data_IF_140377389475
#
_entry.id   IF_140377389475
#
_cell.length_a   1.000
_cell.length_b   1.000
_cell.length_c   1.000
_cell.angle_alpha   90.00
_cell.angle_beta   90.00
_cell.angle_gamma   90.00
#
_symmetry.space_group_name_H-M   'P 1'
#
loop_
_entity.id
_entity.type
_entity.pdbx_description
1 polymer ?
#
# COMPACT_ATOMS: atom_id res chain seq x y z
N UNK A 1 17.92 7.99 9.71
CA UNK A 1 16.86 8.59 8.63
C UNK A 1 16.25 7.56 8.21
N UNK A 2 14.99 6.85 8.98
CA UNK A 2 13.94 6.13 8.18
C UNK A 2 13.36 6.58 7.27
N UNK A 3 13.36 6.30 5.83
CA UNK A 3 12.73 6.59 4.75
C UNK A 3 11.35 6.31 4.89
N UNK A 4 10.65 6.79 4.37
CA UNK A 4 9.00 6.98 4.48
C UNK A 4 8.90 5.74 3.66
N UNK A 5 7.77 5.08 4.29
CA UNK A 5 7.35 3.84 3.98
C UNK A 5 6.50 4.63 2.79
N UNK A 6 6.14 4.32 1.93
CA UNK A 6 4.98 4.37 0.64
C UNK A 6 3.73 3.54 0.43
N UNK A 7 2.99 3.32 0.21
CA UNK A 7 2.09 2.40 -0.17
C UNK A 7 0.59 2.84 -1.54
N UNK A 8 1.01 2.04 -1.61
CA UNK A 8 -0.24 1.90 -3.37
C UNK A 8 -1.24 1.47 -2.64
N UNK A 9 -2.74 2.31 -2.96
CA UNK A 9 -3.80 2.34 -2.60
C UNK A 9 -4.63 1.81 -3.56
N UNK A 10 -5.69 0.22 -3.14
CA UNK A 10 -6.44 -0.24 -4.13
C UNK A 10 -8.02 -0.59 -4.23
N UNK A 11 -7.97 1.01 -3.32
CA UNK A 11 -9.44 0.88 -3.60
C UNK A 11 -10.38 2.05 -4.52
N UNK A 12 -11.43 2.07 -4.65
CA UNK A 12 -12.16 3.14 -5.36
C UNK A 12 -12.32 4.68 -4.26
N UNK A 13 -12.90 3.99 -3.23
CA UNK A 13 -13.46 5.11 -1.89
C UNK A 13 -13.02 4.86 -0.42
N UNK A 14 -11.34 5.09 -0.43
CA UNK A 14 -10.87 4.75 0.43
C UNK A 14 -10.87 6.65 1.29
N UNK A 15 -10.99 6.71 2.23
CA UNK A 15 -10.85 7.93 3.17
C UNK A 15 -9.97 7.37 4.53
N UNK A 16 -9.27 8.27 4.34
CA UNK A 16 -8.34 8.37 5.65
C UNK A 16 -8.95 9.47 6.68
N UNK A 17 -7.93 8.97 7.94
CA UNK A 17 -8.87 9.72 9.26
C UNK A 17 -9.22 10.98 9.31
N UNK A 18 -7.91 11.86 8.21
CA UNK A 18 -8.12 13.09 8.00
C UNK A 18 -8.97 13.28 7.15
N UNK A 19 -10.10 13.04 6.67
CA UNK A 19 -11.09 12.95 5.84
C UNK A 19 -10.24 12.90 4.15
N UNK A 20 -9.12 12.87 4.18
CA UNK A 20 -8.41 12.58 2.53
C UNK A 20 -8.69 11.90 1.48
N UNK A 21 -8.70 11.74 0.82
CA UNK A 21 -9.39 10.35 -0.63
C UNK A 21 -8.18 9.59 -0.90
N UNK A 22 -8.11 8.74 -0.38
CA UNK A 22 -7.18 7.66 -1.28
C UNK A 22 -7.59 7.02 -2.41
N UNK A 23 -6.32 7.84 -3.57
CA UNK A 23 -7.15 7.88 -4.91
C UNK A 23 -6.23 6.24 -5.04
N UNK A 24 -7.13 5.78 -5.66
CA UNK A 24 -6.75 4.38 -6.21
C UNK A 24 -5.45 4.20 -7.07
N UNK A 25 -4.41 2.63 -6.91
CA UNK A 25 -3.57 2.93 -7.74
C UNK A 25 -2.38 4.60 -7.32
N UNK A 26 -2.45 5.25 -6.88
CA UNK A 26 -2.14 5.98 -6.00
C UNK A 26 -0.70 5.70 -5.25
N UNK A 27 0.22 6.41 -5.10
CA UNK A 27 1.48 6.34 -4.22
C UNK A 27 0.85 7.39 -3.09
N UNK A 28 0.76 7.10 -2.28
CA UNK A 28 0.78 7.54 -0.73
C UNK A 28 1.96 7.44 0.28
N UNK A 29 2.16 8.53 1.09
CA UNK A 29 3.01 8.13 2.29
C UNK A 29 2.29 7.83 3.11
N UNK A 30 2.77 6.85 3.95
CA UNK A 30 2.68 6.25 5.33
C UNK A 30 2.72 7.01 6.79
N UNK A 31 3.72 7.95 6.84
CA UNK A 31 3.66 8.64 7.22
C UNK A 31 2.26 9.74 7.37
N UNK A 32 1.60 10.16 6.23
CA UNK A 32 0.92 11.12 6.42
C UNK A 32 -0.86 10.44 6.92
N UNK A 33 -0.54 8.72 6.81
CA UNK A 33 -2.22 8.05 6.95
C UNK A 33 -1.69 7.45 8.40
N UNK A 34 -0.17 7.50 9.11
CA UNK A 34 -0.38 6.73 9.92
C UNK A 34 0.11 5.51 9.62
N UNK A 35 0.86 4.83 10.31
CA UNK A 35 1.55 3.24 10.34
C UNK A 35 0.51 2.38 10.51
N UNK A 36 -0.17 1.93 11.77
CA UNK A 36 -1.00 1.29 11.99
C UNK A 36 -2.33 1.09 11.12
N UNK A 37 -2.36 1.70 10.90
CA UNK A 37 -3.57 1.68 9.78
C UNK A 37 -3.41 1.63 8.47
N UNK A 38 -2.58 2.15 7.87
CA UNK A 38 -1.63 1.18 6.34
C UNK A 38 -1.28 0.26 6.72
N UNK A 39 -0.84 -0.71 8.21
CA UNK A 39 -0.87 -1.96 8.22
C UNK A 39 -2.01 -2.52 7.70
N UNK A 40 -3.02 -2.07 8.47
CA UNK A 40 -4.10 -3.00 8.69
C UNK A 40 -4.89 -2.56 7.12
N UNK A 41 -4.84 -1.85 6.69
CA UNK A 41 -4.91 -2.04 5.00
C UNK A 41 -4.37 -2.73 4.31
N UNK A 42 -3.04 -3.34 4.16
CA UNK A 42 -2.05 -4.26 3.77
C UNK A 42 -2.76 -4.96 4.10
N UNK A 43 -2.89 -5.47 5.54
CA UNK A 43 -3.31 -7.01 5.90
C UNK A 43 -5.13 -7.12 5.40
N UNK A 44 -5.91 -6.54 5.20
CA UNK A 44 -6.81 -6.41 4.66
C UNK A 44 -6.90 -6.35 3.14
N UNK A 45 -5.94 -5.90 2.02
CA UNK A 45 -5.78 -6.26 0.98
C UNK A 45 -6.35 -4.44 0.54
N UNK A 46 -6.83 -3.82 0.92
CA UNK A 46 -6.86 -2.38 0.55
C UNK A 46 -5.77 -1.36 0.39
N UNK A 47 -4.37 -1.38 0.89
CA UNK A 47 -3.46 -0.92 0.47
C UNK A 47 -2.60 -2.45 -0.08
N UNK A 48 -1.35 -1.83 -0.89
CA UNK A 48 -0.13 -2.51 -1.15
C UNK A 48 0.88 -2.40 -1.01
N UNK A 49 1.67 -2.79 0.09
CA UNK A 49 3.21 -2.24 0.19
C UNK A 49 3.78 -1.80 -1.01
N UNK A 50 4.69 -0.42 -1.02
CA UNK A 50 5.20 -0.25 -1.99
C UNK A 50 6.37 -1.11 -2.53
N UNK A 51 6.17 -1.29 -3.98
CA UNK A 51 7.11 -2.62 -4.67
C UNK A 51 8.64 -2.24 -4.33
N UNK A 52 9.12 -1.56 -3.07
CA UNK A 52 10.76 -1.88 -3.27
C UNK A 52 11.33 -3.66 -3.64
N UNK A 53 11.50 -3.88 -4.71
CA UNK A 53 11.97 -5.12 -5.35
C UNK A 53 10.98 -6.48 -5.50
N UNK A 54 11.13 -6.50 -6.78
CA UNK A 54 10.73 -8.03 -7.17
C UNK A 54 11.56 -8.83 -6.47
N UNK A 55 10.63 -9.13 -5.53
CA UNK A 55 11.00 -10.88 -5.48
C UNK A 55 10.20 -11.38 -6.47
N UNK A 56 11.04 -11.88 -7.48
CA UNK A 56 9.86 -12.58 -8.47
C UNK A 56 8.99 -13.60 -7.79
N UNK A 57 8.03 -13.81 -7.78
CA UNK A 57 7.15 -15.05 -7.46
C UNK A 57 7.49 -16.21 -8.52
N UNK A 58 7.98 -16.64 -8.05
CA UNK A 58 8.44 -18.01 -8.90
C UNK A 58 7.29 -18.47 -9.73
N UNK A 59 7.04 -18.28 -11.55
CA UNK A 59 6.56 -18.63 -11.91
C UNK A 59 6.94 -20.07 -12.03
N UNK A 60 6.27 -21.02 -11.54
CA UNK A 60 6.12 -22.35 -11.62
C UNK A 60 6.16 -22.69 -13.02
N UNK A 61 6.63 -22.69 -13.77
CA UNK A 61 6.44 -22.92 -15.27
C UNK A 61 6.58 -24.91 -14.98
N UNK A 62 5.64 -25.66 -14.33
CA UNK A 62 5.33 -26.92 -15.33
C UNK A 62 4.95 -26.61 -16.82
N UNK A 63 6.06 -27.67 -17.77
CA UNK A 63 5.94 -28.86 -18.78
C UNK A 63 6.60 -29.20 -18.77
#
# INVERSE_FOLDING_TARGET
>A
METPKKFIWLLDNGIDRSGRKLIKNQEHNTADHGEARVAEWIKTGAACPPVETRTPVVVKERK
#
